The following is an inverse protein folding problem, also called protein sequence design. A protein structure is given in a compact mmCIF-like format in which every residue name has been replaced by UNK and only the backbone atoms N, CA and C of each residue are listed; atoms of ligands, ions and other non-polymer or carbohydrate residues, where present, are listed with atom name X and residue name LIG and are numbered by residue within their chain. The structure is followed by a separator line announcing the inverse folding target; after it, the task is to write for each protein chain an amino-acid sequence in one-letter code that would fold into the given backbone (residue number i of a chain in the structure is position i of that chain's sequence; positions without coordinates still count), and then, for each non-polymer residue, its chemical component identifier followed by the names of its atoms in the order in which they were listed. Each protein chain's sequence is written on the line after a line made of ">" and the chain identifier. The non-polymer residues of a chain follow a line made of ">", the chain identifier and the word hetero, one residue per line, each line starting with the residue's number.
data_IF_022784128937
#
_entry.id   IF_022784128937
#
_cell.length_a   1.000
_cell.length_b   1.000
_cell.length_c   1.000
_cell.angle_alpha   90.00
_cell.angle_beta   90.00
_cell.angle_gamma   90.00
#
_symmetry.space_group_name_H-M   'P 1'
#
loop_
_entity.id
_entity.type
_entity.pdbx_description
1 polymer ?
#
# COMPACT_ATOMS: atom_id res chain seq x y z
N UNK A 1 11.67 -32.51 0.46
CA UNK A 1 12.87 -32.06 0.95
C UNK A 1 13.75 -31.11 0.16
N UNK A 2 14.18 -31.33 -0.81
CA UNK A 2 15.16 -31.15 -1.40
C UNK A 2 14.89 -29.83 -2.46
N UNK A 3 13.68 -29.63 -2.59
CA UNK A 3 12.99 -28.30 -3.08
C UNK A 3 12.90 -27.11 -1.86
N UNK A 4 13.06 -27.85 -1.14
CA UNK A 4 12.44 -26.60 0.00
C UNK A 4 13.61 -26.21 0.59
N UNK A 5 14.50 -27.11 0.96
CA UNK A 5 16.16 -26.49 1.02
C UNK A 5 16.27 -26.03 0.25
N UNK A 6 16.14 -25.84 -1.34
CA UNK A 6 17.03 -24.96 -2.18
C UNK A 6 16.08 -23.92 -2.61
N UNK A 7 14.56 -23.97 -2.15
CA UNK A 7 13.93 -22.84 -1.79
C UNK A 7 14.33 -21.38 -0.64
N UNK A 8 15.03 -22.27 0.63
CA UNK A 8 15.15 -21.94 1.31
C UNK A 8 16.53 -21.03 1.24
N UNK A 9 17.75 -21.65 0.43
CA UNK A 9 18.40 -21.47 0.12
C UNK A 9 19.24 -20.72 -0.76
N UNK A 10 17.44 -19.91 -1.84
CA UNK A 10 17.29 -18.80 -2.53
C UNK A 10 17.00 -17.81 -1.62
N UNK A 11 15.72 -18.33 -0.72
CA UNK A 11 15.28 -16.80 -0.18
C UNK A 11 16.57 -16.33 0.79
N UNK A 12 17.24 -16.95 1.63
CA UNK A 12 18.35 -16.36 2.27
C UNK A 12 19.75 -15.41 1.25
N UNK A 13 19.54 -16.38 0.36
CA UNK A 13 20.43 -15.36 -0.54
C UNK A 13 19.73 -14.29 -0.91
N UNK A 14 18.58 -14.34 -1.52
CA UNK A 14 18.07 -12.95 -1.38
C UNK A 14 18.06 -11.76 -0.89
N UNK A 15 17.95 -12.46 0.90
CA UNK A 15 18.11 -11.69 1.76
C UNK A 15 19.52 -10.89 2.26
N UNK A 16 20.85 -11.89 1.57
CA UNK A 16 21.94 -10.93 1.38
C UNK A 16 22.72 -10.98 2.88
N UNK A 17 23.50 -10.21 3.35
CA UNK A 17 23.92 -10.09 4.87
C UNK A 17 22.92 -9.51 5.88
N UNK A 18 21.77 -9.22 5.22
CA UNK A 18 20.93 -8.85 5.99
C UNK A 18 20.06 -9.47 7.27
N UNK A 19 20.92 -10.80 7.21
CA UNK A 19 20.14 -12.22 8.52
C UNK A 19 19.48 -12.99 7.36
N UNK A 20 18.74 -14.14 8.05
CA UNK A 20 17.81 -15.44 7.20
C UNK A 20 16.82 -14.77 7.33
N UNK A 21 16.18 -15.03 6.65
CA UNK A 21 14.93 -15.02 5.95
C UNK A 21 13.74 -15.34 7.33
N UNK A 22 13.88 -16.40 7.76
CA UNK A 22 13.42 -16.92 9.14
C UNK A 22 14.43 -17.84 9.86
N UNK A 23 13.66 -17.31 11.11
CA UNK A 23 14.49 -17.37 12.51
C UNK A 23 13.85 -18.49 13.12
N UNK A 24 14.49 -19.83 13.07
CA UNK A 24 13.32 -20.66 13.48
C UNK A 24 13.12 -20.51 14.81
N UNK A 25 13.85 -19.65 16.15
CA UNK A 25 13.68 -19.69 17.49
C UNK A 25 12.81 -18.85 17.60
N UNK A 26 12.30 -18.11 16.71
CA UNK A 26 10.65 -16.95 16.93
C UNK A 26 10.06 -17.56 18.17
N UNK A 27 9.62 -18.28 17.72
CA UNK A 27 8.38 -19.18 18.43
C UNK A 27 8.64 -19.42 20.00
N UNK A 28 9.96 -19.51 20.22
CA UNK A 28 10.72 -19.75 21.55
C UNK A 28 10.79 -18.71 22.48
N UNK A 29 10.31 -17.92 22.22
CA UNK A 29 10.87 -16.52 22.69
C UNK A 29 9.33 -16.19 23.74
N UNK A 30 9.08 -15.67 24.59
CA UNK A 30 8.01 -14.97 25.76
C UNK A 30 7.41 -13.83 25.41
N UNK A 31 7.90 -12.87 24.50
CA UNK A 31 7.48 -12.08 23.71
C UNK A 31 7.06 -11.71 22.68
N UNK A 32 6.95 -10.92 21.79
CA UNK A 32 6.18 -10.83 20.69
C UNK A 32 7.62 -10.27 19.77
N UNK A 33 7.85 -11.85 18.50
CA UNK A 33 9.39 -11.74 18.27
C UNK A 33 9.34 -10.91 17.19
N UNK A 34 10.26 -10.13 17.11
CA UNK A 34 10.57 -9.00 16.05
C UNK A 34 10.89 -10.22 14.33
N UNK A 35 9.86 -9.99 13.57
CA UNK A 35 10.32 -10.82 12.07
C UNK A 35 11.74 -9.87 11.90
N UNK A 36 12.38 -11.01 10.70
CA UNK A 36 13.83 -10.82 9.85
C UNK A 36 13.25 -9.22 9.73
N UNK A 37 14.25 -7.91 9.14
CA UNK A 37 13.94 -7.13 8.45
C UNK A 37 13.76 -7.34 7.07
N UNK A 38 14.28 -8.65 6.44
CA UNK A 38 14.52 -9.11 5.01
C UNK A 38 13.03 -9.53 4.33
N UNK A 39 12.15 -10.06 5.79
CA UNK A 39 11.18 -10.83 5.69
C UNK A 39 9.89 -9.39 5.68
N UNK A 40 9.99 -8.89 6.45
CA UNK A 40 9.82 -7.38 6.66
C UNK A 40 9.57 -6.49 4.82
N UNK A 41 10.80 -6.29 4.69
CA UNK A 41 10.86 -5.53 3.36
C UNK A 41 10.41 -6.44 2.44
N UNK A 42 10.74 -7.68 2.20
CA UNK A 42 10.17 -8.50 0.94
C UNK A 42 8.80 -8.92 1.03
N UNK A 43 8.27 -9.61 1.62
CA UNK A 43 6.89 -10.67 1.79
C UNK A 43 5.70 -9.04 2.15
N UNK A 44 6.05 -8.52 3.21
CA UNK A 44 4.60 -7.44 3.77
C UNK A 44 4.61 -6.37 2.48
N UNK A 45 5.50 -6.02 1.95
CA UNK A 45 5.20 -5.22 0.30
C UNK A 45 4.94 -5.76 -0.93
N UNK A 46 5.07 -7.14 -1.20
CA UNK A 46 4.85 -8.01 -2.56
C UNK A 46 3.47 -8.35 -2.59
N UNK A 47 2.82 -8.97 -1.27
CA UNK A 47 1.67 -9.41 -0.78
C UNK A 47 0.37 -8.29 -1.57
N UNK A 48 0.17 -7.21 -0.98
CA UNK A 48 -0.20 -6.28 -0.92
C UNK A 48 -0.28 -5.88 -2.28
N UNK A 49 1.16 -5.47 -2.82
CA UNK A 49 1.21 -4.97 -4.16
C UNK A 49 0.92 -5.72 -5.71
N UNK A 50 1.52 -7.12 -5.54
CA UNK A 50 0.54 -8.43 -5.97
C UNK A 50 -0.86 -8.60 -5.73
N UNK A 51 -1.60 -7.96 -4.84
CA UNK A 51 -2.78 -7.95 -5.02
C UNK A 51 -3.28 -6.49 -6.00
N UNK A 52 -3.09 -5.43 -5.74
CA UNK A 52 -3.26 -4.31 -6.49
C UNK A 52 -2.78 -5.01 -7.48
N UNK A 53 -2.05 -5.49 -8.39
CA UNK A 53 -1.42 -5.58 -9.57
C UNK A 53 -2.68 -6.58 -10.27
N UNK A 54 -2.64 -7.85 -9.49
CA UNK A 54 -3.42 -9.71 -10.40
C UNK A 54 -4.67 -9.34 -10.02
N UNK A 55 -5.25 -8.51 -8.81
CA UNK A 55 -6.75 -8.97 -8.10
C UNK A 55 -7.50 -6.84 -8.47
N UNK A 56 -6.30 -6.08 -7.87
CA UNK A 56 -7.91 -4.75 -7.80
C UNK A 56 -7.51 -3.99 -9.01
N UNK A 57 -6.30 -4.50 -10.21
CA UNK A 57 -6.54 -3.95 -11.18
C UNK A 57 -7.38 -4.04 -12.66
N UNK A 58 -7.06 -6.00 -12.59
CA UNK A 58 -8.16 -6.10 -13.87
C UNK A 58 -9.81 -5.94 -13.16
N UNK A 59 -10.03 -6.63 -11.98
CA UNK A 59 -11.18 -6.49 -11.56
C UNK A 59 -11.86 -5.27 -11.71
N UNK A 60 -11.28 -4.05 -11.09
CA UNK A 60 -11.75 -2.62 -11.75
C UNK A 60 -11.34 -2.49 -13.05
N UNK A 61 -10.67 -2.78 -13.93
CA UNK A 61 -10.96 -2.65 -15.27
C UNK A 61 -12.24 -3.05 -16.19
N UNK A 62 -12.55 -4.43 -15.41
CA UNK A 62 -13.61 -5.22 -16.06
C UNK A 62 -14.45 -4.61 -15.28
N UNK A 63 -15.00 -4.50 -14.24
CA UNK A 63 -16.24 -3.20 -13.51
C UNK A 63 -16.30 -1.84 -14.89
N UNK A 64 -15.20 -1.34 -14.72
CA UNK A 64 -15.40 0.09 -15.71
C UNK A 64 -15.78 -0.11 -17.11
N UNK A 65 -15.51 -1.40 -17.67
CA UNK A 65 -15.77 -1.69 -19.01
C UNK A 65 -17.08 -2.68 -19.32
N UNK A 66 -17.69 -2.76 -18.19
CA UNK A 66 -19.14 -3.10 -17.99
C UNK A 66 -20.32 -1.80 -17.71
N UNK A 67 -19.59 -0.71 -17.33
CA UNK A 67 -20.86 0.36 -17.08
C UNK A 67 -20.39 1.88 -17.70
N UNK A 68 -21.52 1.95 -18.59
CA UNK A 68 -21.21 3.91 -18.50
C UNK A 68 -21.73 4.99 -18.24
N UNK A 69 -21.50 5.00 -16.71
CA UNK A 69 -21.81 6.18 -16.20
C UNK A 69 -21.49 7.66 -16.43
N UNK A 70 -21.76 8.59 -15.60
CA UNK A 70 -21.45 9.86 -16.00
C UNK A 70 -20.51 10.13 -15.03
N UNK A 71 -19.47 10.96 -15.12
CA UNK A 71 -18.14 11.36 -14.27
C UNK A 71 -18.97 11.57 -12.52
N UNK A 72 -18.25 11.34 -11.61
CA UNK A 72 -18.50 11.65 -10.34
C UNK A 72 -18.27 13.09 -10.32
N UNK A 73 -18.67 13.68 -9.31
CA UNK A 73 -18.62 15.18 -8.72
C UNK A 73 -17.86 15.33 -8.05
N UNK A 74 -17.01 16.25 -7.78
CA UNK A 74 -15.78 16.53 -6.50
C UNK A 74 -16.60 16.85 -5.50
N UNK A 75 -16.93 16.01 -4.37
CA UNK A 75 -17.61 15.83 -3.32
C UNK A 75 -16.64 16.03 -2.48
N UNK A 76 -16.12 16.88 -1.45
CA UNK A 76 -15.69 16.68 -0.13
C UNK A 76 -14.83 15.57 0.17
N UNK A 77 -15.50 14.52 0.61
CA UNK A 77 -14.86 13.04 0.34
C UNK A 77 -13.80 12.37 -0.63
N UNK A 78 -14.28 12.60 -1.65
CA UNK A 78 -13.64 12.44 -2.93
C UNK A 78 -12.18 12.93 -3.01
N UNK A 79 -12.04 14.28 -3.07
CA UNK A 79 -11.23 15.36 -2.37
C UNK A 79 -10.29 14.85 -1.51
N UNK A 80 -10.60 14.91 -0.11
CA UNK A 80 -9.91 14.06 0.58
C UNK A 80 -9.16 12.93 0.26
N UNK A 81 -10.11 11.33 -0.41
CA UNK A 81 -9.31 10.89 -0.85
C UNK A 81 -8.07 10.83 -1.79
N UNK A 82 -7.93 11.87 -2.61
CA UNK A 82 -7.02 12.16 -3.29
C UNK A 82 -5.75 12.73 -2.96
N UNK A 83 -6.32 13.18 -1.60
CA UNK A 83 -5.22 14.33 -0.79
C UNK A 83 -4.01 13.51 -0.56
N UNK A 84 -4.88 12.29 0.15
CA UNK A 84 -4.28 11.51 1.02
C UNK A 84 -3.54 10.77 0.01
N UNK A 85 -4.10 10.09 -0.59
CA UNK A 85 -3.23 9.20 -1.94
C UNK A 85 -2.18 10.03 -2.58
N UNK A 86 -2.32 11.59 -2.89
CA UNK A 86 -0.99 12.26 -3.49
C UNK A 86 0.30 12.21 -2.19
N UNK A 87 -0.42 12.76 -0.94
CA UNK A 87 0.88 12.18 0.12
C UNK A 87 1.46 11.29 0.20
N UNK A 88 0.79 9.79 -0.11
CA UNK A 88 1.48 8.54 0.46
C UNK A 88 2.55 8.42 -1.63
N UNK A 89 1.79 9.06 -2.21
CA UNK A 89 2.71 9.17 -3.52
C UNK A 89 4.01 9.91 -3.54
N UNK A 90 3.94 10.81 -2.51
CA UNK A 90 5.41 11.93 -2.37
C UNK A 90 5.81 11.17 -1.37
N UNK A 91 5.94 10.70 -0.47
CA UNK A 91 6.17 10.10 0.35
C UNK A 91 6.81 8.22 0.23
N UNK A 92 6.24 7.86 -0.79
CA UNK A 92 6.92 6.62 -1.84
C UNK A 92 8.25 7.04 -2.46
N UNK A 93 7.69 8.24 -3.00
CA UNK A 93 8.78 8.79 -4.22
C UNK A 93 9.78 9.31 -2.98
N UNK A 94 9.86 10.06 -2.04
CA UNK A 94 10.82 10.10 -1.69
C UNK A 94 11.75 8.97 -0.47
N UNK A 95 10.89 8.29 -0.21
CA UNK A 95 11.90 6.92 0.60
C UNK A 95 12.30 6.18 -1.25
N UNK A 96 11.85 6.56 -2.35
CA UNK A 96 13.00 5.72 -3.09
C UNK A 96 13.88 6.85 -3.68
N UNK A 97 13.59 8.19 -3.32
CA UNK A 97 14.95 8.79 -3.72
C UNK A 97 16.01 8.48 -2.64
N UNK A 98 15.69 8.47 -1.29
CA UNK A 98 16.72 7.99 -0.54
C UNK A 98 17.26 6.61 -0.94
N UNK A 99 16.56 5.35 -1.31
CA UNK A 99 17.09 4.14 -1.52
C UNK A 99 18.47 4.58 -2.88
N UNK A 100 18.26 5.72 -3.92
CA UNK A 100 19.43 5.94 -4.90
C UNK A 100 19.54 6.36 -4.56
N UNK A 101 19.89 7.70 -3.60
CA UNK A 101 21.00 8.72 -2.78
C UNK A 101 21.95 7.77 -2.13
N UNK A 102 21.62 6.44 -1.42
CA UNK A 102 22.25 5.62 -0.68
C UNK A 102 22.90 4.60 -1.38
N UNK A 103 22.18 4.45 -2.63
CA UNK A 103 23.49 3.28 -3.39
C UNK A 103 24.21 4.08 -4.19
N UNK A 104 23.64 5.29 -4.36
CA UNK A 104 25.22 6.12 -5.13
C UNK A 104 26.31 6.98 -4.30
N UNK A 105 26.05 7.00 -2.82
CA UNK A 105 27.03 7.60 -1.81
C UNK A 105 27.82 6.36 -0.98
N UNK A 106 27.46 5.10 -1.21
CA UNK A 106 27.39 4.06 0.31
C UNK A 106 27.90 2.41 -0.70
N UNK A 107 27.87 2.39 -1.82
CA UNK A 107 27.78 1.78 -2.76
C UNK A 107 26.91 0.34 -2.61
N UNK A 108 26.01 0.68 -1.35
CA UNK A 108 25.59 -0.65 -0.58
C UNK A 108 24.31 -1.47 -1.93
N UNK A 109 24.53 -2.47 -1.61
CA UNK A 109 23.87 -3.53 -2.71
C UNK A 109 22.80 -4.59 -1.80
N UNK A 110 22.08 -4.00 -1.42
CA UNK A 110 21.21 -4.93 -0.84
C UNK A 110 20.27 -4.57 -1.71
N UNK A 111 19.64 -6.07 -3.10
CA UNK A 111 18.90 -5.93 -3.76
C UNK A 111 17.29 -5.70 -3.26
N UNK A 112 17.41 -6.07 -1.82
CA UNK A 112 16.23 -5.78 -0.95
C UNK A 112 15.60 -4.60 -0.67
N UNK A 113 16.26 -3.59 -0.36
CA UNK A 113 16.15 -2.45 0.07
C UNK A 113 15.89 -1.30 -1.69
N UNK A 114 16.07 -1.93 -1.91
CA UNK A 114 15.88 -0.94 -3.76
C UNK A 114 14.70 -1.70 -4.08
N UNK A 115 14.21 -3.06 -4.10
CA UNK A 115 12.95 -3.43 -4.27
C UNK A 115 11.65 -2.77 -3.63
N UNK A 116 12.34 -2.55 -2.40
CA UNK A 116 10.92 -1.99 -1.84
C UNK A 116 10.10 -1.05 -2.07
N UNK A 117 11.34 0.02 -2.51
CA UNK A 117 10.30 1.53 -2.49
C UNK A 117 9.81 1.56 -3.60
N UNK A 118 10.42 0.40 -4.83
CA UNK A 118 10.47 0.51 -6.46
C UNK A 118 8.58 -0.51 -6.38
N UNK A 119 8.42 -1.04 -5.27
CA UNK A 119 6.44 -1.97 -5.64
C UNK A 119 6.00 -1.34 -4.64
N UNK A 120 6.52 -1.13 -3.62
CA UNK A 120 5.51 0.67 -3.07
C UNK A 120 5.03 1.63 -3.90
N UNK A 121 5.89 2.15 -4.59
CA UNK A 121 6.00 3.39 -5.83
C UNK A 121 4.57 2.88 -6.61
N UNK A 122 4.81 2.14 -7.50
CA UNK A 122 4.56 1.32 -8.46
C UNK A 122 2.82 0.77 -7.83
N UNK A 123 2.59 0.76 -6.87
CA UNK A 123 1.16 0.38 -6.22
C UNK A 123 0.63 1.33 -5.81
N UNK A 124 0.90 2.50 -5.18
CA UNK A 124 0.56 3.86 -4.75
C UNK A 124 -0.09 4.46 -6.00
N UNK A 125 0.98 4.31 -7.23
CA UNK A 125 0.25 5.24 -8.27
C UNK A 125 -0.73 4.72 -9.06
N UNK A 126 -0.43 3.25 -8.99
CA UNK A 126 -1.74 1.90 -9.68
C UNK A 126 -2.93 2.66 -8.92
N UNK A 127 -2.69 2.24 -7.40
CA UNK A 127 -4.21 2.70 -6.68
C UNK A 127 -4.31 4.23 -7.26
N UNK A 128 -4.06 4.81 -6.86
CA UNK A 128 -4.38 6.49 -7.58
C UNK A 128 -4.72 6.31 -9.12
N UNK A 129 -4.01 5.80 -9.98
CA UNK A 129 -5.13 5.34 -11.33
C UNK A 129 -6.12 4.93 -11.21
N UNK A 130 -6.11 3.91 -10.53
CA UNK A 130 -7.86 3.13 -10.09
C UNK A 130 -8.45 4.15 -9.92
N UNK A 131 -8.58 5.28 -8.57
CA UNK A 131 -9.18 5.94 -7.87
C UNK A 131 -10.02 7.07 -9.18
N UNK A 132 -8.44 7.48 -10.00
CA UNK A 132 -9.27 8.55 -11.01
C UNK A 132 -10.18 7.67 -12.31
N UNK A 133 -9.86 6.65 -12.33
CA UNK A 133 -10.53 6.08 -13.11
C UNK A 133 -11.59 5.52 -12.87
N UNK A 134 -11.59 5.40 -11.78
CA UNK A 134 -13.35 5.13 -10.92
C UNK A 134 -14.00 6.12 -10.96
N UNK A 135 -13.52 7.53 -10.95
CA UNK A 135 -14.14 8.85 -10.98
C UNK A 135 -14.54 9.28 -11.81
N UNK A 136 -13.49 8.90 -12.89
CA UNK A 136 -14.25 9.52 -14.57
C UNK A 136 -15.37 8.65 -15.01
N UNK A 137 -15.67 7.07 -14.39
CA UNK A 137 -16.83 6.27 -15.15
C UNK A 137 -17.59 6.35 -14.29
N UNK A 138 -17.50 7.24 -13.14
CA UNK A 138 -19.08 7.64 -12.59
C UNK A 138 -19.26 6.59 -11.87
N UNK A 139 -18.10 5.41 -11.23
CA UNK A 139 -18.06 4.65 -10.23
C UNK A 139 -18.20 4.54 -8.72
N UNK A 140 -19.07 4.54 -7.78
CA UNK A 140 -18.53 4.77 -6.41
C UNK A 140 -17.58 3.30 -5.99
N UNK A 141 -16.56 4.10 -4.97
CA UNK A 141 -15.91 3.34 -4.86
C UNK A 141 -15.70 1.81 -4.66
N UNK A 142 -14.85 1.74 -5.55
CA UNK A 142 -15.10 -0.25 -5.26
C UNK A 142 -14.18 -0.57 -4.35
N UNK A 143 -14.72 -2.05 -3.61
CA UNK A 143 -13.95 -3.31 -2.84
C UNK A 143 -12.92 -3.35 -2.86
N UNK A 144 -12.36 -3.92 -4.08
CA UNK A 144 -11.07 -3.80 -4.62
C UNK A 144 -9.85 -3.14 -3.93
N UNK A 145 -10.56 -1.31 -3.90
CA UNK A 145 -9.26 -0.51 -3.75
C UNK A 145 -9.26 -0.49 -2.37
N UNK A 146 -10.65 -0.97 -1.73
CA UNK A 146 -10.64 -0.66 -0.23
C UNK A 146 -9.87 -1.83 0.53
N UNK A 147 -9.71 -2.66 -0.11
CA UNK A 147 -9.18 -4.27 0.42
C UNK A 147 -7.47 -4.18 -0.12
N UNK A 148 -7.23 -3.64 -0.90
CA UNK A 148 -5.91 -2.89 -1.07
C UNK A 148 -5.25 -2.75 -0.21
N UNK A 149 -6.17 -1.03 0.37
CA UNK A 149 -5.50 -0.39 1.46
C UNK A 149 -5.43 -1.11 2.66
N UNK A 150 -6.97 -2.04 3.08
CA UNK A 150 -6.82 -2.76 4.14
C UNK A 150 -5.32 -4.30 4.21
N UNK A 151 -5.29 -4.45 3.35
CA UNK A 151 -4.15 -5.25 3.25
C UNK A 151 -2.38 -5.06 3.64
N UNK A 152 -2.71 -3.38 2.87
CA UNK A 152 -1.71 -2.42 3.38
C UNK A 152 -1.34 -2.25 4.97
N UNK A 153 -2.51 -1.97 5.29
CA UNK A 153 -2.67 -2.23 6.69
C UNK A 153 -2.31 -3.28 7.79
N UNK A 154 -2.58 -3.68 7.48
CA UNK A 154 -2.51 -5.27 7.97
C UNK A 154 -1.02 -5.40 7.43
N UNK A 155 -0.36 -5.74 6.50
CA UNK A 155 0.78 -5.93 6.48
C UNK A 155 1.75 -4.98 6.68
N UNK A 156 1.22 -3.85 7.08
CA UNK A 156 2.14 -2.81 7.74
C UNK A 156 2.06 -2.78 8.94
N UNK A 157 1.56 -3.67 10.12
CA UNK A 157 1.34 -4.17 11.01
C UNK A 157 3.09 -4.53 12.15
N UNK A 158 3.48 -5.51 11.52
CA UNK A 158 5.22 -5.63 12.00
C UNK A 158 5.88 -4.95 12.07
N UNK A 159 5.92 -4.05 10.66
CA UNK A 159 6.82 -2.98 10.68
C UNK A 159 6.78 -1.87 11.69
N UNK A 160 5.11 -1.22 11.84
CA UNK A 160 5.30 -0.27 12.72
C UNK A 160 5.71 -1.11 14.17
N UNK A 161 5.21 -2.17 14.73
CA UNK A 161 5.78 -2.90 15.48
C UNK A 161 7.59 -2.60 16.02
N UNK A 162 7.97 -2.75 14.35
CA UNK A 162 9.62 -2.77 14.92
C UNK A 162 9.67 -1.22 15.17
N UNK A 163 9.77 0.01 14.94
CA UNK A 163 9.64 0.95 14.49
C UNK A 163 9.38 1.56 15.63
N UNK A 164 8.16 1.16 16.88
CA UNK A 164 7.84 1.63 18.13
C UNK A 164 8.56 1.02 19.12
N UNK A 165 9.67 -0.37 18.62
CA UNK A 165 10.64 -1.08 19.99
C UNK A 165 11.97 -0.13 19.57
N UNK A 166 12.34 0.29 18.50
CA UNK A 166 13.49 1.01 17.96
C UNK A 166 13.01 2.44 18.78
N UNK A 167 11.86 2.87 18.79
CA UNK A 167 11.76 4.39 19.37
C UNK A 167 11.63 4.32 20.58
N UNK A 168 11.45 3.30 21.26
CA UNK A 168 11.76 3.34 23.11
C UNK A 168 13.23 3.31 23.28
N UNK A 169 14.25 2.81 22.50
CA UNK A 169 16.13 2.60 23.05
C UNK A 169 16.18 3.97 21.75
N UNK A 170 15.85 5.16 21.72
CA UNK A 170 16.27 6.20 20.45
C UNK A 170 18.03 6.04 20.80
N UNK A 171 18.84 5.64 21.84
CA UNK A 171 19.82 5.68 21.74
C UNK A 171 20.94 4.77 20.80
N UNK A 172 20.43 3.55 20.50
CA UNK A 172 20.48 2.86 19.73
C UNK A 172 20.50 3.22 17.91
N UNK A 173 19.61 3.87 18.07
CA UNK A 173 19.12 4.44 16.47
C UNK A 173 20.51 5.07 15.72
N UNK A 174 20.67 4.36 14.64
CA UNK A 174 21.51 4.98 13.23
C UNK A 174 20.91 5.95 12.50
N UNK A 175 21.82 7.07 12.93
CA UNK A 175 21.43 8.45 12.07
C UNK A 175 20.78 8.64 10.58
N UNK A 176 21.19 7.38 9.76
CA UNK A 176 20.59 7.04 8.30
C UNK A 176 19.23 6.19 8.59
N UNK A 177 19.06 5.61 9.61
CA UNK A 177 17.87 4.78 9.86
C UNK A 177 16.87 6.39 10.19
N UNK A 178 16.87 7.52 10.48
CA UNK A 178 15.65 8.25 11.34
C UNK A 178 15.01 8.81 9.90
N UNK A 179 15.49 9.20 8.06
CA UNK A 179 14.68 9.79 7.45
C UNK A 179 13.46 8.51 6.90
N UNK A 180 14.04 7.13 6.75
CA UNK A 180 13.01 6.29 7.15
C UNK A 180 12.18 5.95 7.91
N UNK A 181 11.86 6.07 9.29
CA UNK A 181 11.47 6.28 10.29
C UNK A 181 10.09 7.41 10.35
N UNK A 182 10.80 8.67 9.98
CA UNK A 182 10.21 9.56 9.67
C UNK A 182 8.78 9.56 8.85
N UNK A 183 9.55 9.38 7.34
CA UNK A 183 8.43 8.43 6.19
C UNK A 183 7.51 7.55 6.94
N UNK A 184 7.75 6.42 7.52
CA UNK A 184 7.10 5.32 8.00
C UNK A 184 5.68 6.02 8.48
N UNK A 185 6.23 6.86 9.65
CA UNK A 185 5.14 7.44 10.63
C UNK A 185 4.31 8.60 10.08
N UNK A 186 4.31 9.27 8.82
CA UNK A 186 3.17 9.78 7.92
C UNK A 186 2.89 8.80 7.09
N UNK A 187 3.34 7.76 6.50
CA UNK A 187 2.70 6.78 5.98
C UNK A 187 1.73 5.91 6.29
N UNK A 188 2.09 5.36 7.82
CA UNK A 188 0.78 4.09 8.43
C UNK A 188 -0.47 4.91 8.68
N UNK A 189 -0.21 6.12 9.29
CA UNK A 189 -1.77 6.69 9.31
C UNK A 189 -2.34 7.53 8.51
N UNK A 190 -1.38 7.92 7.27
CA UNK A 190 -2.16 7.65 5.73
C UNK A 190 -3.16 6.64 5.41
N UNK A 191 -2.26 5.64 5.19
CA UNK A 191 -2.76 4.10 4.95
C UNK A 191 -4.70 4.03 5.99
N UNK A 192 -4.08 4.30 7.48
CA UNK A 192 -5.01 4.01 7.83
C UNK A 192 -6.22 5.06 7.84
N UNK A 193 -6.37 6.14 7.54
CA UNK A 193 -6.90 7.47 6.95
C UNK A 193 -7.81 6.85 5.91
N UNK A 194 -6.72 6.25 4.86
CA UNK A 194 -7.75 6.06 3.70
C UNK A 194 -8.35 4.56 4.11
N UNK A 195 -8.22 3.75 4.71
CA UNK A 195 -9.05 2.32 5.28
C UNK A 195 -10.43 3.00 5.43
N UNK A 196 -10.61 4.09 6.43
CA UNK A 196 -11.54 4.89 7.18
C UNK A 196 -12.63 5.65 6.04
N UNK A 197 -11.52 6.55 5.04
CA UNK A 197 -12.08 7.16 3.61
C UNK A 197 -12.84 6.66 3.11
N UNK A 198 -12.10 5.17 2.74
CA UNK A 198 -12.88 4.04 2.00
C UNK A 198 -14.32 3.48 2.45
N UNK A 199 -14.29 3.44 3.69
CA UNK A 199 -14.98 3.25 4.51
C UNK A 199 -16.46 3.83 4.37
N UNK A 200 -16.22 4.98 4.19
CA UNK A 200 -17.48 5.93 2.85
C UNK A 200 -18.23 5.74 1.97
N UNK A 201 -19.60 5.63 1.74
CA UNK A 201 -19.65 5.57 0.11
C UNK A 201 -19.29 6.86 -0.46
N UNK A 202 -19.26 7.19 -2.00
CA UNK A 202 -19.13 8.34 -2.22
C UNK A 202 -20.35 8.55 -2.75
N UNK A 203 -20.89 9.60 -2.75
CA UNK A 203 -21.87 10.51 -2.97
C UNK A 203 -22.28 10.06 -4.44
N UNK A 204 -23.22 9.70 -5.41
CA UNK A 204 -23.38 9.89 -7.20
C UNK A 204 -23.81 11.30 -7.25
N UNK A 205 -23.29 11.41 -8.28
CA UNK A 205 -23.46 13.01 -9.35
C UNK A 205 -25.26 13.17 -9.46
N UNK A 206 -25.11 14.66 -9.16
CA UNK A 206 -26.96 14.81 -8.51
C UNK A 206 -27.59 14.84 -9.81
N UNK A 207 -26.84 15.07 -11.36
CA UNK A 207 -27.47 14.63 -12.45
C UNK A 207 -28.16 13.00 -12.41
N UNK A 208 -27.86 11.93 -11.41
CA UNK A 208 -27.78 10.65 -11.56
C UNK A 208 -29.56 10.34 -11.05
N UNK A 209 -29.62 11.41 -10.16
CA UNK A 209 -30.73 11.23 -9.30
C UNK A 209 -32.11 12.15 -10.21
N UNK A 210 -32.07 12.92 -10.96
CA UNK A 210 -32.44 14.04 -11.85
C UNK A 210 -33.23 13.14 -12.67
N UNK A 211 -32.23 12.16 -13.46
CA UNK A 211 -32.76 11.03 -14.54
C UNK A 211 -33.31 9.52 -13.68
N UNK A 212 -33.30 9.14 -12.49
CA UNK A 212 -33.87 8.42 -12.15
C UNK A 212 -35.25 9.15 -11.83
N UNK A 213 -35.93 10.05 -11.19
CA UNK A 213 -36.44 10.81 -11.11
C UNK A 213 -37.67 10.96 -12.33
N UNK A 214 -36.83 11.75 -13.48
CA UNK A 214 -37.40 11.40 -14.61
C UNK A 214 -37.95 10.26 -15.34
N UNK A 215 -37.23 9.24 -15.25
CA UNK A 215 -37.81 7.65 -15.21
C UNK A 215 -39.04 7.33 -14.51
N UNK A 216 -38.83 7.70 -12.90
CA UNK A 216 -39.72 7.31 -12.06
C UNK A 216 -40.85 7.52 -12.67
N UNK A 217 -40.84 9.18 -12.61
CA UNK A 217 -42.32 10.00 -13.49
C UNK A 217 -42.81 9.74 -14.47
N UNK A 218 -41.58 9.06 -15.71
CA UNK A 218 -42.70 8.44 -17.18
C UNK A 218 -43.38 6.95 -16.78
N UNK A 219 -43.18 6.01 -15.66
CA UNK A 219 -43.21 4.71 -15.70
C UNK A 219 -44.42 5.02 -14.45
N UNK A 220 -45.05 6.10 -13.80
CA UNK A 220 -46.24 6.32 -13.09
C UNK A 220 -47.21 6.58 -13.92
N UNK A 221 -46.97 7.35 -15.12
CA UNK A 221 -48.18 7.73 -15.92
C UNK A 221 -48.51 6.78 -17.21
#
# INVERSE_FOLDING_TARGET
>A
MALQDAYANAMDAFCGTTGPFWDPNLLDSPTLPRLSPCLQHSLLVFVPSMFVLFVATPVTKIQLMSTRDQPLEWTYLLSAKFAIIWLLVADAVFIFLLAIADVLIWELINPVDFLYPIFLCVSMLILRSLLHACRLHGRITSGPIFLSWFLFGICGLPELYDWVLTATHPNEMENDRIPRYIAFLIWYPGVITQIVLFSFADTPSQNRYELLDRQISHISR
#
